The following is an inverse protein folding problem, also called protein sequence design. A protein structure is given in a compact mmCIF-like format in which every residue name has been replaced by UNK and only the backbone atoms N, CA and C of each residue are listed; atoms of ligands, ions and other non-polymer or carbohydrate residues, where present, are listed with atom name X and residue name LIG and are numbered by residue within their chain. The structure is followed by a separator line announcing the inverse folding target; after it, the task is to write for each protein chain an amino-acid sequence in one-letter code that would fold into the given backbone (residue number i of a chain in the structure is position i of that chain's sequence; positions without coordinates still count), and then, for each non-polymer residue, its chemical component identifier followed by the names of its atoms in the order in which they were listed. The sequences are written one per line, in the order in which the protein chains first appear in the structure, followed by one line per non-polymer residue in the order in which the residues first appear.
data_IF_943785972788
#
_entry.id   IF_943785972788
#
_cell.length_a   1.000
_cell.length_b   1.000
_cell.length_c   1.000
_cell.angle_alpha   90.00
_cell.angle_beta   90.00
_cell.angle_gamma   90.00
#
_symmetry.space_group_name_H-M   'P 1'
#
loop_
_entity.id
_entity.type
_entity.pdbx_description
1 polymer ?
#
# COMPACT_ATOMS: atom_id res chain seq x y z
N UNK A 1 12.71 12.36 11.62
CA UNK A 1 13.05 10.73 10.87
C UNK A 1 14.59 11.54 10.69
N UNK A 2 15.64 11.06 11.39
CA UNK A 2 16.89 11.37 11.36
C UNK A 2 17.22 11.70 9.78
N UNK A 3 17.08 12.53 9.08
CA UNK A 3 16.99 12.18 7.48
C UNK A 3 17.91 13.64 6.61
N UNK A 4 18.76 14.25 7.64
CA UNK A 4 19.78 15.50 7.71
C UNK A 4 20.94 14.92 6.29
N UNK A 5 21.55 13.95 6.69
CA UNK A 5 22.83 13.58 6.41
C UNK A 5 22.58 12.80 4.79
N UNK A 6 21.29 12.67 3.91
CA UNK A 6 20.93 11.70 3.05
C UNK A 6 20.68 12.68 1.60
N UNK A 7 20.62 13.53 1.81
CA UNK A 7 20.07 14.87 0.78
C UNK A 7 21.02 15.03 -0.34
N UNK A 8 22.56 14.38 -0.14
CA UNK A 8 23.44 14.92 -1.27
C UNK A 8 24.10 13.27 -2.22
N UNK A 9 23.07 12.51 -1.79
CA UNK A 9 23.56 11.62 -2.45
C UNK A 9 22.60 11.15 -3.83
N UNK A 10 23.15 10.85 -4.72
CA UNK A 10 22.80 10.35 -6.37
C UNK A 10 21.86 8.53 -6.16
N UNK A 11 20.78 8.90 -6.01
CA UNK A 11 19.61 8.00 -6.25
C UNK A 11 20.11 6.33 -6.73
N UNK A 12 21.47 6.32 -7.11
CA UNK A 12 21.29 4.91 -7.47
C UNK A 12 22.45 4.49 -6.58
N UNK A 13 22.85 4.76 -5.36
CA UNK A 13 23.68 4.22 -4.33
C UNK A 13 22.88 3.91 -3.23
N UNK A 14 21.36 3.87 -3.16
CA UNK A 14 20.59 3.87 -1.90
C UNK A 14 20.80 2.21 -1.88
N UNK A 15 21.06 2.13 -0.44
CA UNK A 15 20.70 0.29 -0.24
C UNK A 15 19.12 -0.08 0.07
N UNK A 16 18.99 -1.34 -0.32
CA UNK A 16 17.14 -1.56 -0.66
C UNK A 16 16.36 -0.95 0.83
N UNK A 17 17.14 -0.77 1.45
CA UNK A 17 16.36 -0.46 2.90
C UNK A 17 16.21 1.15 2.70
N UNK A 18 17.19 2.18 2.44
CA UNK A 18 17.17 3.41 1.82
C UNK A 18 15.93 3.65 0.70
N UNK A 19 16.32 2.81 -0.01
CA UNK A 19 15.08 3.00 -1.09
C UNK A 19 13.78 2.84 -0.88
N UNK A 20 13.43 2.12 0.04
CA UNK A 20 11.90 1.68 0.86
C UNK A 20 11.93 2.57 1.75
N UNK A 21 12.53 3.63 2.57
CA UNK A 21 12.54 4.22 3.51
C UNK A 21 12.18 5.63 2.85
N UNK A 22 12.46 6.12 1.47
CA UNK A 22 12.18 6.92 1.16
C UNK A 22 10.71 7.08 0.27
N UNK A 23 10.35 5.37 -0.72
CA UNK A 23 9.06 5.41 -0.79
C UNK A 23 8.35 5.70 0.60
N UNK A 24 8.42 5.39 1.72
CA UNK A 24 7.54 5.62 3.11
C UNK A 24 7.27 7.31 3.49
N UNK A 25 8.48 7.76 2.94
CA UNK A 25 8.69 8.99 3.56
C UNK A 25 7.94 10.28 2.53
N UNK A 26 8.11 9.39 1.15
CA UNK A 26 7.33 10.39 0.38
C UNK A 26 5.96 10.30 0.77
N UNK A 27 5.20 8.95 1.12
CA UNK A 27 3.91 9.25 1.41
C UNK A 27 3.18 10.00 2.62
N UNK A 28 4.54 9.99 3.82
CA UNK A 28 4.20 11.33 4.84
C UNK A 28 3.98 12.47 4.49
N UNK A 29 4.64 13.09 3.46
CA UNK A 29 4.62 14.27 3.31
C UNK A 29 4.22 15.14 2.53
N UNK A 30 2.87 13.93 1.75
CA UNK A 30 1.97 14.51 0.90
C UNK A 30 0.73 15.24 1.85
N UNK A 31 0.87 15.26 2.74
CA UNK A 31 0.16 16.49 3.96
C UNK A 31 -1.33 16.26 3.81
N UNK A 32 -1.52 15.16 2.96
CA UNK A 32 -3.15 14.84 2.71
C UNK A 32 -3.72 14.35 4.05
N UNK A 33 -5.13 14.77 4.36
CA UNK A 33 -5.94 14.32 4.98
C UNK A 33 -6.09 13.01 4.90
N UNK A 34 -6.49 12.13 3.31
CA UNK A 34 -7.42 10.83 3.15
C UNK A 34 -5.65 10.10 2.47
N UNK A 35 -5.86 9.63 2.54
CA UNK A 35 -4.67 9.03 1.92
C UNK A 35 -5.82 7.37 1.28
N UNK A 36 -5.43 7.27 -0.04
CA UNK A 36 -6.06 6.10 -0.86
C UNK A 36 -4.93 5.07 -1.06
N UNK A 37 -4.81 3.82 -1.01
CA UNK A 37 -3.45 3.03 -0.79
C UNK A 37 -3.96 1.40 -1.82
N UNK A 38 -3.36 1.61 -2.88
CA UNK A 38 -3.46 0.30 -3.33
C UNK A 38 -1.96 -0.83 -3.05
N UNK A 39 -2.07 -1.69 -2.28
CA UNK A 39 -1.00 -2.87 -2.32
C UNK A 39 -0.14 -1.78 -1.91
N UNK A 40 0.23 -1.35 -0.36
CA UNK A 40 1.62 -0.65 -0.30
C UNK A 40 2.01 -1.18 0.41
N UNK A 41 1.76 -2.68 0.78
CA UNK A 41 3.25 -3.65 1.01
C UNK A 41 4.22 -4.24 0.34
N UNK A 42 3.38 -4.53 -0.84
CA UNK A 42 4.12 -5.21 -2.12
C UNK A 42 5.87 -4.54 -1.83
N UNK A 43 6.91 -5.46 -2.34
CA UNK A 43 8.03 -5.58 -2.27
C UNK A 43 8.40 -4.91 -0.74
N UNK A 44 7.83 -4.62 0.44
CA UNK A 44 8.16 -4.57 1.78
C UNK A 44 8.58 -5.62 2.54
N UNK A 45 9.72 -5.65 3.25
CA UNK A 45 9.94 -6.89 4.12
C UNK A 45 9.37 -6.05 5.35
N UNK A 46 9.62 -7.40 6.30
CA UNK A 46 8.26 -7.15 7.74
C UNK A 46 8.95 -6.24 8.25
N UNK A 47 10.23 -5.48 8.60
CA UNK A 47 10.46 -4.48 8.98
C UNK A 47 10.35 -3.29 8.64
N UNK A 48 9.73 -2.96 6.96
CA UNK A 48 8.85 -2.00 6.44
C UNK A 48 7.54 -1.49 6.58
N UNK A 49 7.29 -3.19 6.70
CA UNK A 49 5.79 -3.64 7.25
C UNK A 49 5.17 -2.64 8.58
N UNK A 50 5.93 -2.77 9.23
CA UNK A 50 5.74 -2.79 10.88
C UNK A 50 6.01 -0.70 11.08
N UNK A 51 7.34 -0.63 9.87
CA UNK A 51 7.47 1.21 9.93
C UNK A 51 5.80 1.63 8.76
N UNK A 52 5.28 0.89 8.10
CA UNK A 52 4.29 1.09 7.39
C UNK A 52 3.09 1.32 8.26
N UNK A 53 3.38 0.38 8.93
CA UNK A 53 1.82 0.50 9.96
C UNK A 53 1.71 1.35 11.05
N UNK A 54 3.03 2.07 11.52
CA UNK A 54 3.50 2.98 12.54
C UNK A 54 2.80 4.07 11.65
N UNK A 55 3.25 4.58 10.15
CA UNK A 55 3.16 5.66 9.28
C UNK A 55 1.55 6.30 9.40
N UNK A 56 0.86 4.84 9.19
CA UNK A 56 -0.66 5.17 8.98
C UNK A 56 -1.24 5.25 10.21
N UNK A 57 -0.76 4.65 11.42
CA UNK A 57 -1.58 4.97 13.00
C UNK A 57 -1.37 6.69 13.48
N UNK A 58 -0.15 6.72 12.88
CA UNK A 58 -0.02 8.59 12.98
C UNK A 58 -1.01 9.51 12.69
N UNK A 59 -0.92 8.90 11.48
CA UNK A 59 -1.58 9.91 10.13
C UNK A 59 -3.21 9.88 10.79
N UNK A 60 -3.97 8.59 11.34
CA UNK A 60 -5.21 8.49 11.95
C UNK A 60 -5.11 8.75 13.36
N UNK A 61 -4.14 9.04 13.97
CA UNK A 61 -4.30 9.82 15.38
C UNK A 61 -4.21 11.24 15.13
N UNK A 62 -4.07 11.71 14.26
CA UNK A 62 -3.87 13.50 13.92
C UNK A 62 -4.96 13.59 13.36
N UNK A 63 -5.81 12.61 12.93
CA UNK A 63 -7.45 13.14 13.02
C UNK A 63 -7.47 12.76 10.95
N UNK A 64 -6.48 11.86 10.31
CA UNK A 64 -6.28 11.76 8.87
C UNK A 64 -7.38 10.49 9.10
N UNK A 65 -7.77 9.94 7.57
CA UNK A 65 -8.37 9.17 7.17
C UNK A 65 -7.61 8.05 5.94
N UNK A 66 -7.62 6.38 6.49
CA UNK A 66 -6.33 5.49 5.12
C UNK A 66 -7.94 4.85 4.46
N UNK A 67 -7.68 4.83 3.10
CA UNK A 67 -8.63 3.90 2.46
C UNK A 67 -7.24 2.73 2.14
N UNK A 68 -7.32 1.53 1.95
CA UNK A 68 -6.13 0.44 1.88
C UNK A 68 -6.81 -0.70 1.50
N UNK A 69 -6.30 -0.79 0.06
CA UNK A 69 -6.48 -2.33 -0.05
C UNK A 69 -4.87 -3.25 -0.22
N UNK A 70 -5.30 -4.56 0.40
CA UNK A 70 -4.45 -5.08 1.06
C UNK A 70 -4.80 -6.32 0.95
N UNK A 71 -3.79 -7.64 0.17
CA UNK A 71 -3.99 -8.87 0.68
C UNK A 71 -3.45 -9.80 1.66
N UNK A 72 -3.13 -8.21 2.83
CA UNK A 72 -1.83 -9.19 4.06
C UNK A 72 -2.64 -8.24 4.91
N UNK A 73 -2.71 -9.08 6.65
CA UNK A 73 -3.05 -7.93 7.36
C UNK A 73 -1.80 -7.28 7.99
N UNK A 74 -2.09 -6.20 8.31
CA UNK A 74 -1.37 -4.93 8.53
C UNK A 74 -0.89 -4.56 10.04
N UNK A 75 -1.91 -5.60 10.78
CA UNK A 75 -2.33 -5.00 12.25
C UNK A 75 -2.54 -3.82 12.71
N UNK A 76 -3.16 -3.59 11.66
CA UNK A 76 -3.70 -2.10 12.25
C UNK A 76 -5.60 -2.23 12.61
N UNK A 77 -5.76 -1.44 13.77
CA UNK A 77 -6.91 -1.13 14.09
C UNK A 77 -7.39 -0.82 13.49
N UNK A 78 -8.84 -1.18 12.61
CA UNK A 78 -9.48 -0.56 11.65
C UNK A 78 -10.43 -1.06 11.25
N UNK A 79 -11.68 -0.81 10.45
CA UNK A 79 -12.70 -1.22 10.29
C UNK A 79 -12.31 -2.26 8.97
N UNK A 80 -12.29 -3.23 8.72
CA UNK A 80 -11.90 -4.04 7.68
C UNK A 80 -13.13 -4.27 6.69
N UNK A 81 -13.08 -4.18 5.20
CA UNK A 81 -14.35 -4.66 4.38
C UNK A 81 -13.94 -5.73 3.66
N UNK A 82 -14.27 -6.78 3.30
CA UNK A 82 -14.40 -7.93 2.85
C UNK A 82 -15.07 -7.58 1.28
N UNK A 83 -14.03 -7.20 0.41
CA UNK A 83 -14.57 -6.97 -1.11
C UNK A 83 -14.44 -8.44 -1.71
N UNK A 84 -14.09 -9.38 -1.28
CA UNK A 84 -15.04 -10.59 -2.17
C UNK A 84 -16.44 -10.76 -2.09
N UNK A 85 -16.84 -10.20 -1.66
CA UNK A 85 -18.37 -10.46 -1.61
C UNK A 85 -18.94 -9.46 -2.61
N UNK A 86 -18.45 -8.64 -3.10
CA UNK A 86 -18.49 -8.06 -4.95
C UNK A 86 -18.09 -8.52 -5.93
N UNK A 87 -17.19 -9.63 -5.54
CA UNK A 87 -16.63 -10.26 -6.67
C UNK A 87 -17.63 -10.51 -7.89
N UNK A 88 -17.33 -9.99 -9.16
CA UNK A 88 -18.09 -10.39 -10.36
C UNK A 88 -18.22 -12.01 -10.74
N UNK A 89 -19.27 -12.54 -10.95
CA UNK A 89 -19.31 -13.88 -11.15
C UNK A 89 -18.97 -14.06 -12.50
N UNK A 90 -18.48 -14.50 -12.58
CA UNK A 90 -18.31 -14.78 -14.25
C UNK A 90 -19.43 -15.32 -15.23
N UNK A 91 -19.90 -14.21 -16.05
CA UNK A 91 -20.86 -14.64 -16.87
C UNK A 91 -20.66 -15.92 -17.34
N UNK A 92 -21.46 -17.04 -17.16
CA UNK A 92 -21.12 -18.43 -17.92
C UNK A 92 -21.13 -17.60 -19.21
N UNK A 93 -19.96 -18.09 -19.85
CA UNK A 93 -19.48 -17.64 -21.28
C UNK A 93 -20.37 -19.26 -21.82
N UNK A 94 -21.59 -18.81 -22.37
CA UNK A 94 -22.55 -19.41 -23.26
C UNK A 94 -21.59 -20.14 -24.60
N UNK A 95 -21.13 -21.26 -24.86
CA UNK A 95 -20.04 -21.61 -25.98
C UNK A 95 -20.94 -21.19 -27.51
N UNK A 96 -20.26 -20.47 -27.99
CA UNK A 96 -21.21 -20.24 -29.43
C UNK A 96 -20.06 -20.69 -31.13
N UNK A 97 -19.60 -21.90 -30.51
CA UNK A 97 -18.45 -22.74 -31.24
C UNK A 97 -19.30 -23.40 -31.93
N UNK A 98 -19.95 -23.85 -31.87
CA UNK A 98 -20.98 -24.99 -33.06
C UNK A 98 -21.32 -24.46 -34.79
N UNK A 99 -20.78 -23.27 -35.29
CA UNK A 99 -21.34 -23.35 -36.54
C UNK A 99 -20.29 -23.19 -37.93
N UNK A 100 -19.05 -24.21 -37.94
CA UNK A 100 -18.41 -24.48 -38.64
C UNK A 100 -17.65 -25.90 -38.32
N UNK A 101 -18.12 -27.00 -38.68
CA UNK A 101 -17.20 -28.34 -38.97
C UNK A 101 -18.69 -29.14 -40.01
#
# INVERSE_FOLDING_TARGET
FDLSDLRDRMAGRLSAGQKRRLGLARLLVTGRPVWALDEPTVSLDAASVGLFADAVRAHLGAGGAALIATHTDLGLDADTLDVTVFRATKAAVTDFDEAFG
#
